data_IF_402604380506
#
_entry.id   IF_402604380506
#
_cell.length_a   1.000
_cell.length_b   1.000
_cell.length_c   1.000
_cell.angle_alpha   90.00
_cell.angle_beta   90.00
_cell.angle_gamma   90.00
#
_symmetry.space_group_name_H-M   'P 1'
#
loop_
_entity.id
_entity.type
_entity.pdbx_description
1 polymer ?
#
# COMPACT_ATOMS: atom_id res chain seq x y z
N UNK A 1 5.88 21.73 6.13
CA UNK A 1 5.28 22.54 4.33
C UNK A 1 6.38 21.76 3.61
N UNK A 2 6.00 21.25 2.60
CA UNK A 2 6.23 20.58 1.65
C UNK A 2 6.87 21.36 0.60
N UNK A 3 6.64 22.99 0.80
CA UNK A 3 7.10 23.80 -0.06
C UNK A 3 7.93 25.10 0.48
N UNK A 4 8.88 24.68 1.39
CA UNK A 4 9.54 25.66 1.95
C UNK A 4 10.15 26.69 1.51
N UNK A 5 10.40 26.79 0.41
CA UNK A 5 10.67 27.66 -1.18
C UNK A 5 9.75 28.49 -0.72
N UNK A 6 8.43 28.70 -0.68
CA UNK A 6 7.34 29.33 -0.41
C UNK A 6 7.19 30.20 0.15
N UNK A 7 7.58 30.08 1.42
CA UNK A 7 7.44 31.01 2.96
C UNK A 7 8.26 32.22 2.91
N UNK A 8 7.40 32.73 3.33
CA UNK A 8 7.89 34.04 3.82
C UNK A 8 8.95 34.48 5.18
N UNK A 9 10.33 34.85 4.00
CA UNK A 9 10.97 35.33 5.17
C UNK A 9 10.93 36.00 6.14
N UNK A 10 10.08 37.07 6.43
CA UNK A 10 9.64 37.54 7.41
C UNK A 10 9.42 36.57 8.89
N UNK A 11 8.38 35.90 7.97
CA UNK A 11 7.87 34.28 9.19
C UNK A 11 8.86 33.81 10.23
N UNK A 12 10.45 33.70 9.43
CA UNK A 12 11.56 33.22 10.32
C UNK A 12 12.23 33.89 11.25
N UNK A 13 11.45 35.56 11.30
CA UNK A 13 12.06 36.28 12.40
C UNK A 13 11.87 35.71 13.48
N UNK A 14 12.34 36.08 14.48
CA UNK A 14 12.20 35.79 16.06
C UNK A 14 10.56 36.56 16.21
N UNK A 15 9.97 35.40 17.50
CA UNK A 15 8.56 35.71 17.97
C UNK A 15 7.50 35.11 16.41
N UNK A 16 7.89 34.38 16.03
CA UNK A 16 6.60 34.13 14.80
C UNK A 16 6.73 32.23 14.61
N UNK A 17 7.63 32.27 13.73
CA UNK A 17 7.96 30.47 13.64
C UNK A 17 9.66 30.34 14.48
N UNK A 18 9.22 30.07 15.81
CA UNK A 18 10.31 30.43 16.59
C UNK A 18 11.35 29.21 16.68
N UNK A 19 10.45 27.47 16.22
CA UNK A 19 10.78 26.83 16.28
C UNK A 19 10.67 25.50 15.02
N UNK A 20 11.62 25.50 14.18
CA UNK A 20 11.57 24.42 13.11
C UNK A 20 11.86 22.95 13.41
N UNK A 21 10.76 22.19 12.73
CA UNK A 21 10.97 20.82 13.55
C UNK A 21 11.21 20.12 11.71
N UNK A 22 12.35 19.65 11.43
CA UNK A 22 11.97 18.72 10.12
C UNK A 22 11.57 17.45 10.22
N UNK A 23 10.71 17.15 9.15
CA UNK A 23 9.97 15.52 9.45
C UNK A 23 10.63 15.18 8.45
N UNK A 24 11.56 14.40 8.66
CA UNK A 24 12.30 13.54 7.05
C UNK A 24 11.51 12.32 7.15
N UNK A 25 11.77 11.06 6.08
CA UNK A 25 11.80 10.02 5.94
C UNK A 25 12.09 8.90 6.94
N UNK A 26 11.72 8.56 7.51
CA UNK A 26 11.85 7.56 8.63
C UNK A 26 12.76 6.59 8.07
N UNK A 27 13.96 5.82 8.82
CA UNK A 27 15.01 5.04 8.51
C UNK A 27 14.81 3.86 9.88
N UNK A 28 14.06 3.93 10.79
CA UNK A 28 14.01 3.22 11.69
C UNK A 28 12.31 1.98 11.66
N UNK A 29 13.12 1.09 10.93
CA UNK A 29 12.41 -0.38 10.96
C UNK A 29 11.12 -0.65 11.32
N UNK A 30 11.05 -0.21 12.80
CA UNK A 30 10.12 -0.50 14.22
C UNK A 30 9.03 0.52 13.62
N UNK A 31 10.14 2.28 13.06
CA UNK A 31 8.54 2.78 12.64
C UNK A 31 7.55 2.48 11.74
N UNK A 32 8.39 2.02 10.26
CA UNK A 32 7.77 1.62 9.06
C UNK A 32 6.63 0.51 9.36
N UNK A 33 7.31 -0.42 10.10
CA UNK A 33 6.76 -1.72 10.40
C UNK A 33 5.37 -1.23 10.92
N UNK A 34 5.33 -0.48 12.37
CA UNK A 34 3.69 0.14 12.73
C UNK A 34 3.27 1.05 11.66
N UNK A 35 3.77 1.45 10.52
CA UNK A 35 2.72 2.45 9.66
C UNK A 35 2.09 1.60 8.71
N UNK A 36 2.82 0.20 8.32
CA UNK A 36 2.63 -0.59 7.73
C UNK A 36 1.24 -1.55 8.49
N UNK A 37 1.88 -2.11 9.44
CA UNK A 37 0.55 -2.09 10.30
C UNK A 37 -0.53 -1.31 10.60
N UNK A 38 -0.65 -0.48 10.61
CA UNK A 38 -1.51 0.69 10.69
C UNK A 38 -2.80 0.74 9.56
N UNK A 39 -1.79 0.57 8.50
CA UNK A 39 -2.54 0.35 6.93
C UNK A 39 -2.92 -0.85 6.87
N UNK A 40 -2.45 -1.78 7.14
CA UNK A 40 -3.03 -3.35 7.07
C UNK A 40 -3.95 -3.58 8.23
N UNK A 41 -4.47 -2.92 9.23
CA UNK A 41 -5.28 -3.44 10.48
C UNK A 41 -6.52 -3.51 10.00
N UNK A 42 -7.53 -3.04 9.14
CA UNK A 42 -8.43 -3.87 8.68
C UNK A 42 -8.71 -4.86 7.41
N UNK A 43 -7.10 -5.42 6.79
CA UNK A 43 -6.77 -6.25 6.19
C UNK A 43 -7.39 -7.73 6.65
N UNK A 44 -7.14 -9.05 6.48
CA UNK A 44 -7.51 -10.35 6.69
C UNK A 44 -6.22 -10.43 5.54
N UNK A 45 -4.88 -11.21 7.03
CA UNK A 45 -3.54 -10.89 6.36
C UNK A 45 -3.48 -13.08 6.72
N UNK A 46 -2.97 -13.34 5.73
CA UNK A 46 -2.50 -14.55 5.93
C UNK A 46 -1.59 -15.09 6.86
N UNK A 47 -1.76 -15.96 7.89
CA UNK A 47 -0.94 -16.40 8.88
C UNK A 47 0.33 -16.67 8.79
N UNK A 48 0.64 -16.95 7.67
CA UNK A 48 2.19 -17.09 7.14
C UNK A 48 2.78 -15.84 6.79
N UNK A 49 1.95 -14.46 6.71
CA UNK A 49 2.64 -13.16 6.31
C UNK A 49 3.17 -12.58 7.54
N UNK A 50 4.15 -12.65 7.29
CA UNK A 50 5.43 -11.74 7.83
C UNK A 50 5.59 -9.86 7.56
N UNK A 51 4.95 -8.72 7.46
CA UNK A 51 5.00 -7.81 7.37
C UNK A 51 6.42 -6.94 7.53
N UNK A 52 7.20 -7.37 8.29
CA UNK A 52 8.62 -6.93 8.54
C UNK A 52 9.37 -7.79 7.27
N UNK A 53 9.05 -8.83 6.53
CA UNK A 53 9.65 -8.91 5.53
C UNK A 53 9.34 -8.07 4.28
N UNK A 54 8.40 -7.95 4.23
CA UNK A 54 7.59 -6.98 3.05
C UNK A 54 8.71 -5.87 3.42
N UNK A 55 9.35 -5.26 4.21
CA UNK A 55 9.90 -4.01 4.45
C UNK A 55 10.98 -4.15 3.69
N UNK A 56 11.95 -4.83 3.93
CA UNK A 56 13.29 -5.55 3.27
C UNK A 56 13.40 -4.92 1.84
N UNK A 57 12.31 -5.28 1.22
CA UNK A 57 11.94 -5.22 -0.39
C UNK A 57 11.54 -3.60 -0.66
N UNK A 58 11.91 -2.80 0.42
CA UNK A 58 11.11 -1.57 0.11
C UNK A 58 12.35 -0.49 0.23
N UNK A 59 12.24 0.52 -0.86
CA UNK A 59 13.38 1.84 -1.19
C UNK A 59 13.43 2.54 0.03
N UNK A 60 14.43 2.79 0.61
CA UNK A 60 14.74 3.75 1.55
C UNK A 60 14.23 5.02 1.34
N UNK A 61 13.56 5.27 0.22
CA UNK A 61 12.85 6.46 -0.48
C UNK A 61 11.15 7.15 -0.31
N UNK A 62 11.08 5.39 0.29
CA UNK A 62 9.76 5.32 0.48
C UNK A 62 9.05 5.65 1.78
N UNK A 63 8.13 7.15 1.58
CA UNK A 63 7.55 7.56 2.65
C UNK A 63 6.36 6.81 3.65
N UNK A 64 5.80 7.15 4.71
CA UNK A 64 4.62 6.32 4.96
C UNK A 64 3.35 6.47 3.83
N UNK A 65 3.00 7.29 3.14
CA UNK A 65 2.31 7.39 2.35
C UNK A 65 2.31 6.16 0.84
N UNK A 66 3.74 6.34 0.79
CA UNK A 66 4.39 5.41 0.29
C UNK A 66 4.06 3.73 0.26
N UNK A 67 4.04 3.21 1.67
CA UNK A 67 3.67 2.23 2.49
C UNK A 67 2.43 1.82 2.45
N UNK A 68 1.64 2.55 2.45
CA UNK A 68 -0.17 3.02 2.53
C UNK A 68 -0.28 2.74 0.98
N UNK A 69 0.19 3.27 0.07
CA UNK A 69 -0.15 3.09 -1.42
C UNK A 69 0.33 1.45 -1.61
N UNK A 70 1.55 0.73 -1.21
CA UNK A 70 1.72 -0.82 -1.51
C UNK A 70 0.44 -2.23 -0.21
N UNK A 71 0.52 -1.06 1.05
CA UNK A 71 -0.59 -1.99 1.35
C UNK A 71 -2.14 -2.03 0.53
N UNK A 72 -2.51 -0.79 -0.11
CA UNK A 72 -4.07 -0.50 -0.99
C UNK A 72 -3.68 -1.35 -1.98
N UNK A 73 -2.67 -1.22 -2.59
CA UNK A 73 -2.34 -2.25 -4.20
C UNK A 73 -2.06 -3.89 -3.86
N UNK A 74 -1.46 -4.32 -2.91
CA UNK A 74 -1.53 -5.53 -2.61
C UNK A 74 -3.01 -6.18 -2.20
N UNK A 75 -3.72 -5.35 -1.20
CA UNK A 75 -4.99 -5.43 -0.74
C UNK A 75 -5.86 -5.40 -2.56
N UNK A 76 -5.80 -4.30 -3.82
CA UNK A 76 -6.14 -4.86 -4.73
C UNK A 76 -5.81 -5.79 -5.80
N UNK A 77 -4.84 -6.69 -5.57
CA UNK A 77 -3.94 -7.74 -6.24
C UNK A 77 -4.89 -8.84 -5.85
N UNK A 78 -4.94 -9.15 -4.23
CA UNK A 78 -5.63 -10.21 -3.57
C UNK A 78 -7.28 -10.22 -3.79
N UNK A 79 -8.02 -8.92 -4.05
CA UNK A 79 -9.14 -8.55 -4.58
C UNK A 79 -8.82 -9.46 -6.13
N UNK A 80 -8.50 -8.95 -6.70
CA UNK A 80 -8.07 -9.61 -8.26
C UNK A 80 -8.20 -10.87 -8.16
N UNK A 81 -6.95 -11.94 -7.66
CA UNK A 81 -6.67 -12.78 -7.62
C UNK A 81 -7.86 -13.91 -6.87
N UNK A 82 -9.01 -12.91 -5.95
CA UNK A 82 -10.27 -13.83 -5.78
C UNK A 82 -11.22 -13.53 -6.73
N UNK A 83 -11.69 -12.87 -7.41
CA UNK A 83 -12.52 -12.57 -8.75
C UNK A 83 -11.89 -13.85 -9.47
N UNK A 84 -10.55 -13.79 -10.19
CA UNK A 84 -9.82 -15.05 -10.91
C UNK A 84 -10.55 -15.91 -10.70
N UNK A 85 -10.22 -16.34 -8.95
CA UNK A 85 -10.68 -17.54 -8.42
C UNK A 85 -12.12 -18.62 -8.89
N UNK A 86 -12.76 -17.01 -8.59
CA UNK A 86 -14.11 -17.35 -8.78
C UNK A 86 -14.52 -17.52 -9.99
N UNK A 87 -14.45 -17.00 -11.17
CA UNK A 87 -14.25 -17.12 -12.69
C UNK A 87 -14.07 -18.25 -13.05
N UNK A 88 -12.84 -19.28 -12.57
CA UNK A 88 -12.06 -20.63 -12.81
C UNK A 88 -12.92 -21.15 -12.03
N UNK A 89 -13.82 -21.18 -11.00
CA UNK A 89 -14.43 -22.01 -10.11
C UNK A 89 -15.69 -22.00 -11.36
N UNK A 90 -16.38 -21.15 -11.68
CA UNK A 90 -17.82 -20.61 -12.46
C UNK A 90 -17.34 -21.69 -13.97
N UNK A 91 -16.36 -21.78 -14.44
CA UNK A 91 -15.60 -22.52 -15.56
C UNK A 91 -15.72 -23.71 -15.67
N UNK A 92 -15.14 -24.27 -14.31
CA UNK A 92 -14.66 -25.81 -14.41
C UNK A 92 -16.23 -26.63 -13.71
N UNK A 93 -17.27 -25.66 -12.73
CA UNK A 93 -18.68 -26.54 -13.10
C UNK A 93 -19.23 -26.55 -13.86
N UNK A 94 -19.15 -25.42 -14.91
CA UNK A 94 -19.83 -25.40 -16.29
C UNK A 94 -19.23 -26.80 -17.16
N UNK A 95 -18.03 -27.07 -16.96
CA UNK A 95 -17.27 -27.97 -17.55
C UNK A 95 -17.90 -29.47 -17.24
N UNK A 96 -17.87 -29.67 -15.90
CA UNK A 96 -18.25 -30.73 -14.94
C UNK A 96 -20.17 -31.34 -15.32
N UNK A 97 -20.88 -30.17 -15.73
CA UNK A 97 -22.17 -30.88 -15.75
C UNK A 97 -22.43 -31.01 -17.43
N UNK A 98 -20.97 -31.03 -18.27
CA UNK A 98 -21.54 -31.48 -19.33
C UNK A 98 -22.68 -30.94 -20.21
N UNK A 99 -22.53 -31.32 -21.62
CA UNK A 99 -23.43 -31.24 -22.83
C UNK A 99 -24.54 -31.64 -23.02
N UNK A 100 -24.91 -32.00 -21.56
CA UNK A 100 -26.24 -32.72 -21.44
C UNK A 100 -27.55 -32.39 -21.26
N UNK A 101 -27.27 -30.98 -20.60
CA UNK A 101 -28.27 -30.03 -20.67
C UNK A 101 -28.78 -29.32 -21.91
N UNK A 102 -29.17 -30.00 -22.71
CA UNK A 102 -29.54 -29.61 -24.14
C UNK A 102 -31.14 -28.96 -23.94
N UNK A 103 -31.27 -27.95 -22.66
CA UNK A 103 -32.62 -27.24 -22.47
C UNK A 103 -32.20 -25.58 -23.60
N UNK A 104 -32.86 -25.41 -24.63
CA UNK A 104 -32.60 -23.91 -25.01
C UNK A 104 -31.88 -22.81 -24.17
N UNK A 105 -32.15 -23.09 -22.65
CA UNK A 105 -31.51 -21.71 -22.07
C UNK A 105 -30.36 -21.85 -21.20
N UNK A 106 -29.94 -22.96 -21.04
CA UNK A 106 -28.64 -23.12 -19.71
C UNK A 106 -27.46 -22.71 -20.17
N UNK A 107 -26.72 -21.60 -20.36
CA UNK A 107 -25.45 -21.22 -20.68
C UNK A 107 -24.64 -21.06 -19.41
N UNK A 108 -24.73 -22.47 -18.45
CA UNK A 108 -23.75 -22.98 -17.60
C UNK A 108 -23.61 -21.80 -16.66
N UNK A 109 -22.74 -22.15 -15.64
CA UNK A 109 -22.96 -21.20 -14.15
C UNK A 109 -21.75 -20.64 -13.91
N UNK A 110 -22.70 -19.15 -13.86
CA UNK A 110 -21.63 -18.12 -13.82
C UNK A 110 -21.29 -17.41 -12.39
N UNK A 111 -20.47 -16.54 -12.57
CA UNK A 111 -19.45 -16.36 -11.05
C UNK A 111 -20.54 -15.59 -10.23
N UNK A 112 -21.44 -14.73 -10.90
CA UNK A 112 -22.58 -14.33 -10.12
C UNK A 112 -23.61 -15.54 -9.52
N UNK A 113 -23.95 -16.60 -9.60
CA UNK A 113 -24.39 -17.59 -9.27
C UNK A 113 -23.32 -18.42 -8.07
N UNK A 114 -22.37 -18.51 -8.18
CA UNK A 114 -21.18 -18.96 -7.24
C UNK A 114 -21.35 -17.73 -6.28
N UNK A 115 -21.24 -16.77 -6.59
CA UNK A 115 -21.41 -15.62 -5.12
C UNK A 115 -22.79 -15.58 -4.50
N UNK A 116 -23.97 -15.77 -5.35
CA UNK A 116 -25.29 -16.15 -4.04
C UNK A 116 -25.14 -16.98 -3.45
N UNK A 117 -24.25 -17.81 -3.68
CA UNK A 117 -24.39 -19.09 -2.68
C UNK A 117 -22.85 -19.51 -1.69
N UNK A 118 -22.34 -18.59 -1.75
CA UNK A 118 -20.95 -17.96 -1.00
C UNK A 118 -21.29 -18.23 0.08
N UNK A 119 -20.22 -18.59 0.95
CA UNK A 119 -20.17 -18.38 2.60
C UNK A 119 -19.64 -17.00 2.54
N UNK A 120 -19.73 -16.25 4.16
CA UNK A 120 -18.81 -14.64 3.71
C UNK A 120 -17.69 -15.25 4.30
N UNK A 121 -17.13 -16.78 4.84
CA UNK A 121 -15.63 -17.33 4.77
C UNK A 121 -15.35 -17.42 3.19
N UNK A 122 -16.18 -17.76 2.71
CA UNK A 122 -15.33 -18.03 1.41
C UNK A 122 -15.30 -16.55 0.60
N UNK A 123 -15.64 -15.83 1.03
CA UNK A 123 -16.30 -14.11 -0.30
C UNK A 123 -14.70 -13.25 0.73
N UNK A 124 -14.12 -14.31 1.86
CA UNK A 124 -12.76 -13.22 2.26
C UNK A 124 -11.68 -12.67 1.83
N UNK A 125 -11.30 -11.35 1.97
CA UNK A 125 -10.24 -11.58 1.02
C UNK A 125 -8.87 -12.00 1.73
N UNK A 126 -7.65 -12.89 1.63
CA UNK A 126 -6.46 -12.80 2.14
C UNK A 126 -5.79 -12.63 1.76
N UNK A 127 -5.04 -11.39 1.93
CA UNK A 127 -3.77 -10.84 1.46
C UNK A 127 -2.83 -11.76 1.96
N UNK A 128 -1.90 -12.25 0.89
CA UNK A 128 -0.18 -12.74 0.78
C UNK A 128 0.90 -12.18 0.67
N UNK A 129 1.89 -12.67 0.73
CA UNK A 129 3.07 -12.16 0.74
C UNK A 129 3.05 -11.81 -0.42
N UNK A 130 2.41 -12.80 -2.15
CA UNK A 130 2.88 -12.19 -3.09
C UNK A 130 1.70 -11.32 -3.95
N UNK A 131 0.86 -11.04 -3.55
CA UNK A 131 0.04 -9.80 -3.34
C UNK A 131 1.12 -8.16 -2.96
N UNK A 132 2.26 -8.30 -1.98
CA UNK A 132 2.71 -7.29 -1.69
C UNK A 132 3.82 -7.51 -2.20
N UNK A 133 4.64 -8.02 -3.07
CA UNK A 133 5.47 -9.01 -4.11
C UNK A 133 5.05 -7.92 -5.61
N UNK A 134 3.58 -7.94 -5.64
CA UNK A 134 3.15 -7.23 -6.69
C UNK A 134 2.91 -6.27 -6.42
N UNK A 135 2.70 -5.59 -5.49
CA UNK A 135 2.42 -3.97 -4.87
C UNK A 135 3.53 -3.83 -5.31
N UNK A 136 4.59 -4.01 -4.43
CA UNK A 136 5.83 -3.57 -4.31
C UNK A 136 6.37 -3.26 -5.70
N UNK A 137 6.04 -3.72 -6.83
CA UNK A 137 6.44 -3.55 -8.80
C UNK A 137 5.70 -2.14 -9.01
N UNK A 138 4.11 -2.19 -8.72
CA UNK A 138 3.50 -1.39 -9.19
C UNK A 138 3.92 0.32 -8.26
N UNK A 139 4.07 0.12 -7.11
CA UNK A 139 3.83 1.66 -6.49
C UNK A 139 5.88 1.98 -6.75
N UNK A 140 5.50 3.62 -7.35
CA UNK A 140 6.78 4.57 -7.29
C UNK A 140 6.81 4.56 -6.23
N UNK A 141 8.23 5.56 -5.90
CA UNK A 141 8.55 6.46 -4.48
C UNK A 141 7.62 7.59 -4.53
N UNK A 142 7.42 8.22 -3.74
CA UNK A 142 6.62 9.75 -3.83
C UNK A 142 7.75 10.68 -4.07
N UNK A 143 8.59 10.34 -3.11
CA UNK A 143 10.56 11.30 -3.19
C UNK A 143 11.31 10.57 -4.05
N UNK A 144 11.77 11.40 -4.47
CA UNK A 144 12.95 10.92 -5.69
C UNK A 144 14.43 10.94 -4.72
N UNK A 145 15.37 10.30 -4.58
CA UNK A 145 16.85 10.55 -4.28
C UNK A 145 17.38 11.99 -4.01
N UNK A 146 17.34 12.95 -5.55
CA UNK A 146 17.65 13.80 -5.78
C UNK A 146 16.65 14.76 -4.52
N UNK A 147 15.11 14.63 -4.72
CA UNK A 147 14.78 15.85 -3.40
C UNK A 147 14.82 15.82 -2.20
N UNK A 148 15.51 13.82 -1.81
CA UNK A 148 15.08 13.63 -0.60
C UNK A 148 16.80 14.54 -0.09
N UNK A 149 17.91 14.69 -0.63
CA UNK A 149 19.47 15.07 -0.93
C UNK A 149 19.09 16.55 -1.08
N UNK A 150 17.66 17.42 -1.52
CA UNK A 150 17.58 18.60 -1.55
C UNK A 150 16.80 19.07 -0.39
N UNK A 151 16.21 18.13 0.47
CA UNK A 151 15.52 18.17 1.81
C UNK A 151 16.69 18.07 2.75
N UNK A 152 17.86 17.31 2.64
CA UNK A 152 18.68 16.95 3.63
C UNK A 152 19.68 18.28 3.56
N UNK A 153 19.99 19.06 2.67
CA UNK A 153 20.92 20.48 2.17
C UNK A 153 20.04 21.33 3.33
N UNK A 154 18.43 21.89 2.72
CA UNK A 154 17.70 22.29 3.10
C UNK A 154 17.90 22.50 4.75
N UNK A 155 17.85 21.44 5.49
CA UNK A 155 17.65 21.08 6.99
C UNK A 155 19.36 21.80 7.32
N UNK A 156 20.32 21.42 7.03
CA UNK A 156 21.65 21.68 7.36
C UNK A 156 21.54 23.21 7.21
N UNK A 157 21.13 24.04 6.26
CA UNK A 157 20.96 25.27 6.36
C UNK A 157 19.99 25.55 7.14
N UNK A 158 18.92 25.50 7.75
CA UNK A 158 18.10 25.70 8.70
C UNK A 158 18.28 25.29 9.88
N UNK A 159 19.34 24.60 10.32
CA UNK A 159 20.11 24.33 11.68
C UNK A 159 21.41 25.16 12.29
N UNK A 160 21.73 25.61 10.66
CA UNK A 160 23.09 26.32 10.81
C UNK A 160 22.60 28.07 11.43
N UNK A 161 21.13 27.94 10.51
CA UNK A 161 20.73 29.38 11.11
C UNK A 161 20.18 29.41 12.31
N UNK A 162 20.02 28.79 13.18
CA UNK A 162 19.03 28.44 14.41
C UNK A 162 20.27 28.23 15.60
N UNK A 163 21.70 28.00 15.52
CA UNK A 163 22.67 28.54 16.16
C UNK A 163 22.99 29.49 16.99
N UNK A 164 22.93 29.60 18.36
CA UNK A 164 23.49 31.32 18.43
C UNK A 164 24.59 31.73 18.32
N UNK A 165 25.12 32.65 18.37
CA UNK A 165 26.90 33.12 18.24
C UNK A 165 27.76 32.26 19.33
#
# INVERSE_FOLDING_TARGET
>A
TNRPDLLDPALLRPGRFDRLLYLGISQDPDAQLKVLQAATRKFDLDPDLDLSRVLNDIPKTFTGADLAAVASHAFSAALRRKIQQIEEQAKAETEALGPQISTHNFRGVTPQMILARASKEELKIVVDMQDFQEARQSVSPSVSAEELQHYERLRSRFEQQSKPP
#
